data_IF_033620787710
#
_entry.id   IF_033620787710
#
_cell.length_a   1.000
_cell.length_b   1.000
_cell.length_c   1.000
_cell.angle_alpha   90.00
_cell.angle_beta   90.00
_cell.angle_gamma   90.00
#
_symmetry.space_group_name_H-M   'P 1'
#
loop_
_entity.id
_entity.type
_entity.pdbx_description
1 polymer ?
#
# COMPACT_ATOMS: atom_id res chain seq x y z
N UNK A 1 18.69 -4.54 -1.28
CA UNK A 1 17.49 -3.66 -1.41
C UNK A 1 16.28 -3.97 -1.31
N UNK A 2 15.39 -3.02 -0.83
CA UNK A 2 13.69 -3.97 -0.57
C UNK A 2 13.33 -3.71 -1.87
N UNK A 3 12.17 -4.58 -1.82
CA UNK A 3 11.23 -4.85 -2.66
C UNK A 3 10.57 -3.55 -2.68
N UNK A 4 8.67 -3.74 -3.43
CA UNK A 4 8.07 -2.60 -2.99
C UNK A 4 6.97 -2.78 -2.10
N UNK A 5 7.32 -4.74 -2.63
CA UNK A 5 6.25 -5.33 -1.33
C UNK A 5 6.61 -5.10 0.46
N UNK A 6 8.07 -5.34 0.39
CA UNK A 6 8.82 -5.30 1.25
C UNK A 6 8.55 -3.65 2.15
N UNK A 7 8.94 -2.77 1.30
CA UNK A 7 8.38 -1.13 1.31
C UNK A 7 7.33 -1.10 2.08
N UNK A 8 6.38 -1.55 1.31
CA UNK A 8 4.68 -1.14 2.10
C UNK A 8 4.40 -2.52 3.29
N UNK A 9 5.23 -3.37 3.70
CA UNK A 9 5.09 -4.44 4.93
C UNK A 9 5.78 -3.83 5.88
N UNK A 10 6.61 -2.96 5.64
CA UNK A 10 7.79 -1.49 6.78
C UNK A 10 6.55 -0.76 6.81
N UNK A 11 6.05 0.12 5.88
CA UNK A 11 5.06 1.68 6.35
C UNK A 11 4.18 0.96 6.55
N UNK A 12 3.27 -0.46 6.74
CA UNK A 12 2.13 -0.97 6.91
C UNK A 12 2.59 -0.66 8.74
N UNK A 13 3.35 -1.73 9.19
CA UNK A 13 3.88 -2.09 10.58
C UNK A 13 4.46 -0.49 11.45
N UNK A 14 5.07 0.31 10.35
CA UNK A 14 5.46 2.01 11.29
C UNK A 14 4.45 2.62 11.34
N UNK A 15 3.77 2.45 10.82
CA UNK A 15 2.59 3.68 10.58
C UNK A 15 1.03 3.56 10.87
N UNK A 16 0.63 1.91 11.12
CA UNK A 16 -0.20 1.49 11.98
C UNK A 16 -0.62 0.35 13.15
N UNK A 17 1.04 -0.30 13.03
CA UNK A 17 1.33 -0.80 14.11
C UNK A 17 0.82 -2.48 13.73
N UNK A 18 0.96 -2.40 12.49
CA UNK A 18 0.43 -4.06 12.41
C UNK A 18 1.76 -5.07 12.38
N UNK A 19 1.77 -5.78 13.13
CA UNK A 19 3.06 -6.83 13.28
C UNK A 19 3.60 -7.75 11.90
N UNK A 20 4.53 -7.70 11.48
CA UNK A 20 5.10 -8.39 10.21
C UNK A 20 4.56 -9.90 10.71
N UNK A 21 4.24 -9.96 11.79
CA UNK A 21 4.14 -12.03 11.69
C UNK A 21 2.20 -12.05 10.92
N UNK A 22 1.65 -10.90 11.21
CA UNK A 22 0.16 -10.96 10.86
C UNK A 22 -0.19 -10.81 9.41
N UNK A 23 1.10 -9.94 8.61
CA UNK A 23 0.53 -9.01 7.26
C UNK A 23 0.82 -10.21 6.52
N UNK A 24 0.12 -10.78 5.67
CA UNK A 24 -0.01 -11.89 4.42
C UNK A 24 0.30 -11.40 3.23
N UNK A 25 1.11 -10.94 2.52
CA UNK A 25 0.51 -10.13 1.00
C UNK A 25 -0.52 -11.09 -0.11
N UNK A 26 -0.59 -11.94 0.13
CA UNK A 26 -1.72 -12.75 -0.35
C UNK A 26 -3.18 -12.88 0.23
N UNK A 27 -3.24 -12.24 1.44
CA UNK A 27 -4.73 -12.48 2.29
C UNK A 27 -5.47 -10.83 2.05
N UNK A 28 -6.59 -10.60 2.30
CA UNK A 28 -7.46 -9.44 1.48
C UNK A 28 -6.78 -8.72 2.79
N UNK A 29 -6.84 -7.72 2.60
CA UNK A 29 -6.58 -6.44 3.81
C UNK A 29 -7.52 -6.68 5.24
N UNK A 30 -8.60 -6.80 5.12
CA UNK A 30 -9.13 -6.63 5.89
C UNK A 30 -9.15 -8.33 7.19
N UNK A 31 -8.50 -9.16 6.73
CA UNK A 31 -7.84 -10.58 7.45
C UNK A 31 -7.00 -9.99 8.63
N UNK A 32 -6.19 -9.09 8.21
CA UNK A 32 -5.06 -8.48 9.27
C UNK A 32 -5.72 -6.79 9.94
N UNK A 33 -6.85 -6.90 10.24
CA UNK A 33 -7.50 -5.56 10.40
C UNK A 33 -7.14 -4.12 9.75
N UNK A 34 -6.88 -4.18 8.78
CA UNK A 34 -6.86 -2.81 7.69
C UNK A 34 -8.10 -2.77 6.73
N UNK A 35 -8.92 -1.65 7.81
CA UNK A 35 -10.57 -1.90 7.27
C UNK A 35 -10.55 -0.94 6.17
N UNK A 36 -11.55 -0.61 5.51
CA UNK A 36 -11.36 0.92 4.85
C UNK A 36 -10.76 2.08 4.99
N UNK A 37 -11.33 2.52 6.10
CA UNK A 37 -10.45 3.43 6.61
C UNK A 37 -9.24 3.35 6.81
N UNK A 38 -8.44 2.46 7.73
CA UNK A 38 -7.25 2.34 7.15
C UNK A 38 -6.54 2.08 5.80
N UNK A 39 -7.38 1.92 4.78
CA UNK A 39 -6.64 1.41 3.66
C UNK A 39 -6.57 2.74 3.25
N UNK A 40 -7.73 3.48 3.09
CA UNK A 40 -7.69 4.57 2.65
C UNK A 40 -6.23 5.73 3.20
N UNK A 41 -6.52 5.80 4.73
CA UNK A 41 -5.09 6.69 4.71
C UNK A 41 -3.85 5.66 4.13
N UNK A 42 -3.63 4.40 4.46
CA UNK A 42 -2.54 3.64 4.41
C UNK A 42 -2.09 3.92 2.09
N UNK A 43 -3.45 4.76 1.80
CA UNK A 43 -2.83 5.38 0.12
C UNK A 43 -2.56 6.28 0.11
N UNK A 44 -2.90 7.37 1.15
CA UNK A 44 -2.37 9.05 1.53
C UNK A 44 -0.63 8.45 1.66
N UNK A 45 -0.39 7.87 2.76
CA UNK A 45 1.04 7.26 2.92
C UNK A 45 1.89 7.12 1.78
N UNK A 46 1.25 6.14 0.87
CA UNK A 46 1.87 5.35 -0.17
C UNK A 46 2.51 6.67 -1.16
N UNK A 47 1.22 7.50 -1.39
CA UNK A 47 1.97 8.82 -2.39
C UNK A 47 2.70 9.39 -1.98
N UNK A 48 2.98 9.93 -0.68
CA UNK A 48 4.49 10.35 -0.29
C UNK A 48 5.30 9.57 -0.17
N UNK A 49 5.46 8.37 0.53
CA UNK A 49 6.40 7.79 0.63
C UNK A 49 6.63 7.25 -1.10
N UNK A 50 6.28 6.81 -1.97
CA UNK A 50 6.53 6.34 -3.16
C UNK A 50 6.75 7.79 -4.08
N UNK A 51 5.93 8.73 -3.95
CA UNK A 51 6.01 9.61 -4.70
C UNK A 51 5.33 9.61 -6.17
N UNK A 52 4.12 8.64 -5.83
CA UNK A 52 3.24 8.23 -7.12
C UNK A 52 1.64 9.06 -6.78
N UNK A 53 0.99 8.84 -7.31
CA UNK A 53 -0.05 9.03 -7.11
C UNK A 53 -1.37 7.84 -7.60
N UNK A 54 -2.13 6.51 -6.81
CA UNK A 54 -2.66 5.78 -7.04
C UNK A 54 -4.12 6.31 -7.02
N UNK A 55 -4.97 6.20 -8.45
CA UNK A 55 -6.16 6.55 -8.92
C UNK A 55 -6.87 5.76 -7.90
N UNK A 56 -8.15 6.91 -7.54
CA UNK A 56 -8.90 6.11 -6.69
C UNK A 56 -9.81 4.64 -6.86
N UNK A 57 -9.90 4.49 -8.47
CA UNK A 57 -10.23 3.87 -8.74
C UNK A 57 -9.87 2.49 -9.45
N UNK A 58 -8.43 2.48 -9.19
CA UNK A 58 -6.96 1.40 -9.05
C UNK A 58 -7.25 1.21 -7.34
N UNK A 59 -7.41 1.94 -6.26
CA UNK A 59 -7.51 1.56 -5.08
C UNK A 59 -8.70 0.98 -4.52
N UNK A 60 -9.40 1.07 -5.47
CA UNK A 60 -10.62 0.00 -4.84
C UNK A 60 -10.63 -1.14 -5.50
N UNK A 61 -10.07 -1.73 -6.14
CA UNK A 61 -9.50 -2.77 -6.77
C UNK A 61 -8.50 -3.65 -6.22
N UNK A 62 -8.19 -3.27 -5.36
CA UNK A 62 -6.84 -3.74 -5.22
C UNK A 62 -7.81 -4.23 -3.38
N UNK A 63 -7.49 -5.76 -3.25
CA UNK A 63 -7.66 -6.19 -2.31
C UNK A 63 -6.54 -6.94 -1.43
N UNK A 64 -5.39 -7.22 -1.68
CA UNK A 64 -4.00 -7.74 -1.12
C UNK A 64 -3.32 -6.79 -1.05
N UNK A 65 -1.78 -6.99 -0.24
CA UNK A 65 -0.97 -5.94 -0.59
C UNK A 65 0.17 -6.21 -1.81
N UNK A 66 0.04 -7.68 -2.23
CA UNK A 66 0.51 -8.00 -3.37
C UNK A 66 -0.13 -7.43 -4.62
N UNK A 67 -1.56 -7.31 -4.39
CA UNK A 67 -1.60 -6.10 -5.54
C UNK A 67 -1.46 -5.28 -5.76
N UNK A 68 -1.16 -4.47 -4.37
CA UNK A 68 -1.04 -3.23 -3.96
C UNK A 68 0.30 -2.71 -4.62
N UNK A 69 1.30 -3.43 -4.36
CA UNK A 69 2.32 -3.72 -4.52
C UNK A 69 2.98 -3.54 -6.05
N UNK A 70 1.88 -4.65 -6.82
CA UNK A 70 1.91 -4.68 -8.43
C UNK A 70 1.62 -3.55 -9.27
N UNK A 71 0.74 -3.03 -8.20
CA UNK A 71 -0.29 -1.38 -9.08
C UNK A 71 0.62 -0.28 -9.02
N UNK A 72 1.81 0.01 -7.62
CA UNK A 72 2.71 1.03 -7.66
C UNK A 72 3.70 0.58 -8.25
N UNK A 73 4.34 -0.51 -8.52
CA UNK A 73 5.42 -1.00 -9.96
C UNK A 73 4.83 -0.27 -10.91
N UNK A 74 3.79 -0.47 -11.50
CA UNK A 74 2.97 0.08 -12.96
C UNK A 74 2.85 1.24 -13.14
N UNK A 75 3.32 2.40 -11.67
CA UNK A 75 2.21 3.71 -11.28
C UNK A 75 3.82 4.20 -12.34
N UNK A 76 3.31 5.14 -12.68
CA UNK A 76 4.69 6.30 -12.81
C UNK A 76 4.62 7.79 -12.15
N UNK A 77 6.26 8.00 -11.54
CA UNK A 77 5.78 9.16 -10.97
C UNK A 77 4.45 10.12 -11.03
N UNK A 78 4.58 10.73 -9.53
CA UNK A 78 3.49 11.78 -9.19
C UNK A 78 3.81 12.58 -10.67
N UNK A 79 3.20 13.09 -11.38
CA UNK A 79 3.05 14.31 -12.63
C UNK A 79 3.20 15.42 -11.34
N UNK A 80 3.71 16.33 -12.16
CA UNK A 80 4.23 17.75 -11.79
C UNK A 80 4.64 17.98 -10.31
N UNK A 81 5.56 17.05 -9.92
CA UNK A 81 6.31 17.25 -9.00
C UNK A 81 7.84 17.29 -9.39
N UNK A 82 7.82 17.84 -10.55
CA UNK A 82 8.98 18.46 -11.48
C UNK A 82 10.30 19.71 -10.47
#
# INVERSE_FOLDING_TARGET
>A
MMTTLERLTHLIHDKFGVEFDVIDPDAPFASYDLDSLTVAELMFEIDDTFHVTVPDEAAHTVTTLHQLATLIDGLPPAAGKA
#
